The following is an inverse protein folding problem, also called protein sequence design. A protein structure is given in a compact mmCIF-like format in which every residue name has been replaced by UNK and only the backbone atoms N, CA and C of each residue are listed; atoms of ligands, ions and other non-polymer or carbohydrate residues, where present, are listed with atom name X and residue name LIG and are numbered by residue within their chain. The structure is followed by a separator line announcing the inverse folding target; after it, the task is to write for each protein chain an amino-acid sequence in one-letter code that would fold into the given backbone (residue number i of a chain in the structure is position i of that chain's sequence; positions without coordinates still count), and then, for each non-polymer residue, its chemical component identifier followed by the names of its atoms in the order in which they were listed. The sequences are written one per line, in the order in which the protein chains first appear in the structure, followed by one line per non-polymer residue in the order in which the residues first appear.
data_IF_988450651472
#
_entry.id   IF_988450651472
#
_cell.length_a   1.000
_cell.length_b   1.000
_cell.length_c   1.000
_cell.angle_alpha   90.00
_cell.angle_beta   90.00
_cell.angle_gamma   90.00
#
_symmetry.space_group_name_H-M   'P 1'
#
loop_
_entity.id
_entity.type
_entity.pdbx_description
1 polymer ?
#
# COMPACT_ATOMS: atom_id res chain seq x y z
N UNK A 1 -23.27 35.25 16.40
CA UNK A 1 -23.96 36.13 14.90
C UNK A 1 -23.55 35.80 13.98
N UNK A 2 -23.39 34.25 13.53
CA UNK A 2 -23.39 33.73 12.16
C UNK A 2 -23.93 32.49 11.93
N UNK A 3 -25.08 32.44 11.97
CA UNK A 3 -25.87 31.13 11.43
C UNK A 3 -25.78 30.87 9.87
N UNK A 4 -25.21 30.29 9.17
CA UNK A 4 -24.98 30.13 8.02
C UNK A 4 -25.32 29.33 7.75
N UNK A 5 -26.63 29.58 7.37
CA UNK A 5 -27.80 29.05 6.47
C UNK A 5 -27.13 28.13 5.51
N UNK A 6 -27.54 26.90 4.92
CA UNK A 6 -26.69 26.45 3.56
C UNK A 6 -27.57 27.45 2.16
N UNK A 7 -27.01 27.84 1.03
CA UNK A 7 -27.22 28.94 0.37
C UNK A 7 -28.02 28.50 -0.62
N UNK A 8 -29.35 29.33 -0.29
CA UNK A 8 -31.02 28.82 -0.85
C UNK A 8 -30.22 29.93 -1.90
N UNK A 9 -30.48 28.76 -3.02
CA UNK A 9 -30.88 29.84 -4.21
C UNK A 9 -29.99 30.67 -4.89
N UNK A 10 -28.13 31.06 -4.31
CA UNK A 10 -27.27 31.59 -4.84
C UNK A 10 -26.28 30.70 -5.66
N UNK A 11 -26.44 31.70 -6.72
CA UNK A 11 -25.07 31.26 -7.75
C UNK A 11 -23.50 31.25 -7.06
N UNK A 12 -23.44 30.00 -7.01
CA UNK A 12 -22.18 29.50 -6.24
C UNK A 12 -20.92 29.89 -7.23
N UNK A 13 -20.29 30.65 -7.15
CA UNK A 13 -19.60 31.63 -8.04
C UNK A 13 -18.49 30.26 -8.81
N UNK A 14 -18.84 29.58 -10.31
CA UNK A 14 -17.88 28.71 -10.63
C UNK A 14 -16.58 28.78 -11.52
N UNK A 15 -15.53 29.42 -10.48
CA UNK A 15 -14.84 30.01 -11.07
C UNK A 15 -13.28 28.70 -10.99
N UNK A 16 -13.63 27.74 -10.34
CA UNK A 16 -12.32 26.79 -10.17
C UNK A 16 -12.83 25.39 -10.50
N UNK A 17 -12.65 25.20 -11.60
CA UNK A 17 -12.98 23.09 -12.26
C UNK A 17 -11.65 22.53 -10.98
N UNK A 18 -12.26 21.89 -10.47
CA UNK A 18 -11.19 20.97 -9.65
C UNK A 18 -11.27 19.00 -10.34
N UNK A 19 -10.78 18.60 -11.34
CA UNK A 19 -10.95 17.54 -11.69
C UNK A 19 -10.20 16.33 -10.78
N UNK A 20 -10.97 15.09 -10.92
CA UNK A 20 -10.93 14.31 -9.93
C UNK A 20 -9.36 13.35 -10.72
N UNK A 21 -8.79 12.93 -9.69
CA UNK A 21 -7.41 12.23 -10.38
C UNK A 21 -7.87 10.55 -10.68
N UNK A 22 -7.91 9.49 -11.54
CA UNK A 22 -8.54 8.18 -11.40
C UNK A 22 -8.03 7.70 -10.33
N UNK A 23 -9.25 6.84 -10.20
CA UNK A 23 -9.35 6.11 -8.91
C UNK A 23 -9.06 6.66 -7.44
N UNK A 24 -9.18 8.00 -7.81
CA UNK A 24 -9.36 8.77 -6.34
C UNK A 24 -10.51 8.46 -5.60
N UNK A 25 -9.91 8.64 -4.35
CA UNK A 25 -10.91 8.36 -3.16
C UNK A 25 -12.23 9.77 -3.09
N UNK A 26 -13.01 9.68 -2.68
CA UNK A 26 -14.23 10.78 -2.68
C UNK A 26 -13.57 11.72 -2.01
N UNK A 27 -13.13 11.19 -0.49
CA UNK A 27 -12.26 12.21 0.43
C UNK A 27 -11.13 12.70 0.06
N UNK A 28 -10.40 12.25 -0.24
CA UNK A 28 -9.29 12.98 -1.22
C UNK A 28 -9.85 14.22 -2.19
N UNK A 29 -11.03 13.48 -2.84
CA UNK A 29 -11.20 14.52 -4.07
C UNK A 29 -12.02 16.04 -3.21
N UNK A 30 -12.70 15.70 -1.94
CA UNK A 30 -12.95 16.65 -1.39
C UNK A 30 -12.34 17.25 -1.00
N UNK A 31 -11.03 17.05 0.21
CA UNK A 31 -10.18 17.57 0.46
C UNK A 31 -9.14 18.90 -0.34
N UNK A 32 -9.00 17.93 -1.49
CA UNK A 32 -8.57 19.12 -2.99
C UNK A 32 -9.49 19.98 -3.41
N UNK A 33 -10.66 19.90 -3.48
CA UNK A 33 -11.91 20.72 -3.46
C UNK A 33 -11.68 22.02 -2.62
N UNK A 34 -11.81 21.77 -1.29
CA UNK A 34 -11.54 22.70 0.30
C UNK A 34 -10.22 23.73 -0.76
N UNK A 35 -9.32 22.72 -0.27
CA UNK A 35 -8.04 23.05 -0.89
C UNK A 35 -7.82 24.46 -2.00
N UNK A 36 -8.98 24.20 -2.83
CA UNK A 36 -8.64 25.21 -4.18
C UNK A 36 -9.64 25.56 -3.90
N UNK A 37 -10.08 26.12 -3.18
CA UNK A 37 -11.19 27.30 -2.37
C UNK A 37 -10.38 28.02 -1.20
N UNK A 38 -9.29 27.88 -0.92
CA UNK A 38 -8.62 28.36 0.80
C UNK A 38 -9.18 27.65 2.05
N UNK A 39 -9.86 26.53 1.89
CA UNK A 39 -10.79 26.58 2.97
C UNK A 39 -10.09 25.03 3.21
N UNK A 40 -10.24 24.78 4.58
CA UNK A 40 -9.51 23.33 5.20
C UNK A 40 -11.17 22.41 4.85
N UNK A 41 -10.59 21.27 5.05
CA UNK A 41 -11.99 20.54 4.69
C UNK A 41 -12.71 20.47 5.39
N UNK A 42 -12.85 20.28 6.87
CA UNK A 42 -13.91 20.55 7.90
C UNK A 42 -15.19 21.31 7.61
N UNK A 43 -14.41 22.55 6.81
CA UNK A 43 -15.38 23.71 6.72
C UNK A 43 -16.34 23.31 5.34
N UNK A 44 -16.07 22.00 4.73
CA UNK A 44 -17.15 21.72 3.96
C UNK A 44 -18.00 20.60 4.93
N UNK A 45 -17.68 19.71 5.60
CA UNK A 45 -18.43 18.42 6.59
C UNK A 45 -19.78 19.04 6.83
N UNK A 46 -20.24 20.65 7.49
CA UNK A 46 -21.11 21.40 7.69
C UNK A 46 -22.18 20.96 6.46
N UNK A 47 -22.06 20.97 4.84
CA UNK A 47 -23.32 20.43 4.32
C UNK A 47 -23.50 19.42 3.90
N UNK A 48 -23.28 18.55 4.69
CA UNK A 48 -23.71 17.29 4.80
C UNK A 48 -23.97 16.71 6.20
N UNK A 49 -25.61 16.03 6.37
CA UNK A 49 -26.11 15.44 7.80
C UNK A 49 -24.87 13.80 7.90
N UNK A 50 -23.81 13.59 8.49
CA UNK A 50 -23.36 12.55 8.51
C UNK A 50 -23.63 11.65 9.52
N UNK A 51 -23.16 10.38 9.18
CA UNK A 51 -23.33 8.99 9.80
C UNK A 51 -22.13 8.15 10.14
N UNK A 52 -21.68 8.01 11.22
CA UNK A 52 -20.43 7.55 11.76
C UNK A 52 -19.51 8.67 11.87
N UNK A 53 -18.52 8.59 12.16
CA UNK A 53 -17.27 9.46 12.58
C UNK A 53 -16.02 8.97 11.87
N UNK A 54 -15.37 9.92 11.33
CA UNK A 54 -14.27 9.57 10.56
C UNK A 54 -13.17 8.87 11.03
N UNK A 55 -13.03 7.62 10.49
CA UNK A 55 -12.25 6.75 10.73
C UNK A 55 -10.70 7.35 11.51
N UNK A 56 -10.05 6.73 12.38
CA UNK A 56 -9.33 6.91 13.63
C UNK A 56 -8.15 5.82 13.55
N UNK A 57 -6.90 6.09 13.85
CA UNK A 57 -5.52 5.20 14.08
C UNK A 57 -5.01 5.77 15.16
N UNK A 58 -4.04 5.25 16.44
CA UNK A 58 -3.57 5.69 17.20
C UNK A 58 -2.52 7.12 17.14
N UNK A 59 -2.01 7.37 15.42
CA UNK A 59 -1.92 8.32 15.10
C UNK A 59 -2.91 9.57 14.97
N UNK A 60 -4.15 9.10 14.44
CA UNK A 60 -4.74 10.28 14.50
C UNK A 60 -6.18 10.12 13.47
N UNK A 61 -6.82 10.61 12.33
CA UNK A 61 -7.27 10.43 11.43
C UNK A 61 -6.28 9.68 10.34
N UNK A 62 -7.84 8.90 9.85
CA UNK A 62 -6.80 7.75 9.41
C UNK A 62 -6.56 8.97 7.67
N UNK A 63 -5.79 8.19 6.97
CA UNK A 63 -5.42 8.96 5.50
C UNK A 63 -5.98 8.09 4.56
N UNK A 64 -6.17 6.81 4.31
CA UNK A 64 -7.54 5.95 3.69
C UNK A 64 -8.47 6.27 4.19
N UNK A 65 -9.43 7.70 5.13
CA UNK A 65 -10.67 7.31 5.29
C UNK A 65 -11.42 7.77 4.29
N UNK A 66 -12.94 7.32 3.63
CA UNK A 66 -13.44 7.80 2.67
C UNK A 66 -14.75 8.16 2.91
N UNK A 67 -15.63 8.82 1.65
CA UNK A 67 -16.97 9.03 1.69
C UNK A 67 -17.54 8.23 1.33
N UNK A 68 -19.03 7.89 1.66
CA UNK A 68 -19.96 7.64 0.93
C UNK A 68 -21.18 8.74 0.83
N UNK A 69 -21.67 9.07 -0.48
CA UNK A 69 -22.87 10.11 -0.61
C UNK A 69 -23.78 9.53 -1.22
N UNK A 70 -24.67 10.35 -0.75
CA UNK A 70 -26.69 10.16 -0.82
C UNK A 70 -26.69 10.66 -2.63
N UNK A 71 -27.70 10.53 -3.20
CA UNK A 71 -27.85 11.20 -4.45
C UNK A 71 -28.00 12.96 -4.38
N UNK A 72 -27.94 13.46 -3.60
CA UNK A 72 -28.60 14.83 -3.21
C UNK A 72 -26.62 15.12 -2.65
N UNK A 73 -25.98 14.86 -2.22
CA UNK A 73 -24.45 14.74 -1.85
C UNK A 73 -23.81 14.25 -2.84
N UNK A 74 -24.10 13.81 -4.33
CA UNK A 74 -23.42 13.84 -5.14
C UNK A 74 -23.35 14.94 -6.27
N UNK A 75 -25.05 15.33 -6.15
CA UNK A 75 -25.24 16.74 -6.79
C UNK A 75 -24.51 17.94 -6.44
N UNK A 76 -24.56 17.73 -4.65
CA UNK A 76 -23.89 19.03 -4.40
C UNK A 76 -22.44 18.74 -4.60
N UNK A 77 -21.61 17.89 -4.43
CA UNK A 77 -20.21 17.63 -4.91
C UNK A 77 -19.98 18.08 -5.77
N UNK A 78 -21.37 17.60 -6.75
CA UNK A 78 -20.72 17.90 -8.37
C UNK A 78 -20.88 19.30 -8.69
N UNK A 79 -21.69 20.23 -8.22
CA UNK A 79 -21.90 21.28 -8.30
C UNK A 79 -20.74 22.10 -8.03
N UNK A 80 -19.92 21.54 -6.96
CA UNK A 80 -19.00 22.55 -6.10
C UNK A 80 -17.59 22.60 -7.15
N UNK A 81 -17.55 21.03 -7.83
CA UNK A 81 -16.43 20.44 -8.52
C UNK A 81 -16.23 21.27 -9.55
N UNK A 82 -17.56 21.87 -10.39
CA UNK A 82 -17.87 22.65 -11.65
C UNK A 82 -17.74 21.64 -12.84
N UNK A 83 -17.75 19.76 -12.41
CA UNK A 83 -17.87 18.75 -13.22
C UNK A 83 -19.07 18.13 -13.32
N UNK A 84 -19.84 17.37 -14.31
CA UNK A 84 -20.96 16.69 -13.86
C UNK A 84 -20.45 15.50 -13.49
N UNK A 85 -21.65 14.66 -12.72
CA UNK A 85 -21.90 13.60 -12.24
C UNK A 85 -21.04 12.31 -12.72
N UNK A 86 -21.44 12.20 -14.40
CA UNK A 86 -20.99 10.89 -14.94
C UNK A 86 -19.33 10.90 -14.99
N UNK A 87 -18.58 12.12 -15.22
CA UNK A 87 -17.46 11.98 -14.74
C UNK A 87 -16.33 11.87 -14.07
N UNK A 88 -17.26 12.11 -12.84
CA UNK A 88 -16.97 11.86 -11.31
C UNK A 88 -17.32 10.32 -11.04
N UNK A 89 -18.31 9.55 -11.45
CA UNK A 89 -18.63 8.51 -11.83
C UNK A 89 -17.11 7.26 -11.90
N UNK A 90 -16.95 7.87 -12.97
CA UNK A 90 -16.03 7.59 -14.14
C UNK A 90 -14.88 7.60 -13.05
N UNK A 91 -14.15 8.56 -12.56
CA UNK A 91 -12.54 9.28 -11.70
C UNK A 91 -12.96 8.36 -10.63
N UNK A 92 -13.95 8.38 -9.74
CA UNK A 92 -14.03 7.76 -8.74
C UNK A 92 -14.90 6.84 -8.16
N UNK A 93 -14.00 5.59 -7.70
CA UNK A 93 -14.85 4.23 -7.78
C UNK A 93 -16.12 4.33 -6.83
N UNK A 94 -16.09 4.51 -5.41
CA UNK A 94 -16.74 4.53 -4.76
C UNK A 94 -17.96 6.19 -5.05
N UNK A 95 -18.05 6.36 -5.81
CA UNK A 95 -18.93 7.82 -5.41
C UNK A 95 -20.08 6.92 -5.63
N UNK A 96 -20.33 5.99 -7.07
CA UNK A 96 -21.69 5.34 -6.98
C UNK A 96 -22.25 4.20 -5.73
N UNK A 97 -21.77 4.07 -5.09
CA UNK A 97 -21.49 2.70 -4.12
C UNK A 97 -22.97 3.13 -3.00
N UNK A 98 -23.43 4.48 -3.07
CA UNK A 98 -24.66 5.11 -2.72
C UNK A 98 -24.18 5.11 -1.15
N UNK A 99 -25.68 5.14 -0.37
CA UNK A 99 -25.22 5.15 1.00
C UNK A 99 -26.44 3.43 1.22
N UNK A 100 -25.53 2.71 1.66
CA UNK A 100 -26.74 1.94 2.16
C UNK A 100 -27.63 2.02 2.86
N UNK A 101 -29.15 1.44 3.06
CA UNK A 101 -29.68 2.00 3.75
C UNK A 101 -29.75 1.81 5.32
N UNK A 102 -30.01 3.23 6.14
CA UNK A 102 -29.96 2.63 7.31
C UNK A 102 -30.85 2.02 7.98
N UNK A 103 -30.17 1.34 9.39
CA UNK A 103 -31.00 0.28 9.84
C UNK A 103 -32.43 0.88 10.05
N UNK A 104 -33.34 0.42 10.04
CA UNK A 104 -35.14 0.55 10.25
C UNK A 104 -34.80 1.16 11.88
N UNK A 105 -35.38 2.79 11.79
CA UNK A 105 -35.47 3.85 13.11
C UNK A 105 -34.98 4.74 13.19
N UNK A 106 -33.36 4.51 12.12
CA UNK A 106 -33.30 6.08 11.33
C UNK A 106 -34.15 6.67 10.49
N UNK A 107 -34.56 7.86 11.26
CA UNK A 107 -35.52 8.56 10.50
C UNK A 107 -35.05 8.88 8.36
N UNK A 108 -35.71 8.65 7.85
CA UNK A 108 -35.43 9.38 6.42
C UNK A 108 -35.31 10.77 6.30
N UNK A 109 -33.63 11.61 6.62
CA UNK A 109 -33.82 12.83 6.36
C UNK A 109 -34.39 13.95 5.69
N UNK A 110 -34.92 14.94 6.16
CA UNK A 110 -35.19 15.97 5.69
C UNK A 110 -34.74 16.66 4.86
N UNK A 111 -34.75 15.82 3.48
CA UNK A 111 -34.49 16.88 2.46
C UNK A 111 -32.66 17.52 2.61
N UNK A 112 -31.51 17.28 3.44
CA UNK A 112 -30.47 17.52 3.32
C UNK A 112 -29.36 16.76 2.90
N UNK A 113 -28.55 16.96 2.07
CA UNK A 113 -27.51 15.81 1.68
C UNK A 113 -26.81 14.88 2.70
N UNK A 114 -26.81 13.79 2.74
CA UNK A 114 -26.23 13.00 3.69
C UNK A 114 -24.95 12.06 3.02
N UNK A 115 -24.38 11.68 3.97
CA UNK A 115 -23.06 11.65 3.90
C UNK A 115 -22.72 10.32 5.12
N UNK A 116 -21.92 9.33 4.69
CA UNK A 116 -21.18 8.53 5.29
C UNK A 116 -19.45 7.86 6.11
N UNK A 117 -19.01 7.72 7.06
CA UNK A 117 -17.45 7.61 6.61
C UNK A 117 -17.44 6.05 6.81
N UNK A 118 -16.15 5.44 5.90
CA UNK A 118 -16.04 4.64 6.03
C UNK A 118 -14.19 4.21 6.04
N UNK A 119 -13.63 3.22 6.25
CA UNK A 119 -12.10 2.74 5.54
C UNK A 119 -12.49 2.44 4.59
N UNK A 120 -11.22 3.19 3.21
CA UNK A 120 -11.31 2.67 1.80
C UNK A 120 -10.41 1.32 1.59
N UNK A 121 -9.50 1.22 2.28
CA UNK A 121 -9.04 -0.43 1.92
C UNK A 121 -9.94 -1.12 2.48
N UNK A 122 -10.85 -1.28 3.19
CA UNK A 122 -11.66 -2.36 3.31
C UNK A 122 -13.01 -2.44 2.27
N UNK A 123 -13.12 -1.65 1.85
CA UNK A 123 -13.70 -1.80 0.57
C UNK A 123 -13.82 -2.06 -0.27
N UNK A 124 -14.40 -2.29 -1.23
CA UNK A 124 -14.60 -3.43 -2.75
C UNK A 124 -14.06 -3.19 -3.88
N UNK A 125 -13.31 -1.35 -3.25
CA UNK A 125 -12.40 -0.73 -4.42
C UNK A 125 -11.12 -1.20 -4.80
N UNK A 126 -10.54 -2.07 -3.16
CA UNK A 126 -9.37 -2.47 -2.88
C UNK A 126 -8.62 -1.60 -2.04
N UNK A 127 -7.30 -1.73 -1.91
CA UNK A 127 -6.10 -0.54 -0.90
C UNK A 127 -6.28 0.42 -1.60
N UNK A 128 -6.50 1.77 -0.35
CA UNK A 128 -6.15 2.60 -0.87
C UNK A 128 -4.55 3.20 -0.92
N UNK A 129 -4.31 3.60 -1.94
CA UNK A 129 -2.40 4.12 -1.27
C UNK A 129 -2.17 5.48 -1.96
N UNK A 130 -1.22 6.55 -1.56
CA UNK A 130 -1.27 7.60 -1.98
C UNK A 130 -0.84 7.54 -3.09
N UNK A 131 -1.13 8.97 -4.26
CA UNK A 131 -0.77 9.19 -5.58
C UNK A 131 0.47 9.64 -5.62
N UNK A 132 1.20 9.54 -6.84
CA UNK A 132 2.95 10.21 -6.90
C UNK A 132 2.71 11.39 -6.65
N UNK A 133 3.26 12.24 -5.89
CA UNK A 133 3.46 13.51 -5.46
C UNK A 133 4.06 14.34 -6.12
N UNK A 134 4.80 13.76 -7.02
CA UNK A 134 5.46 14.37 -8.11
C UNK A 134 4.34 14.67 -9.30
N UNK A 135 3.32 13.66 -9.95
CA UNK A 135 2.35 13.43 -10.84
C UNK A 135 1.64 14.07 -10.14
N UNK A 136 1.22 14.54 -8.57
CA UNK A 136 0.02 15.70 -8.48
C UNK A 136 0.15 17.07 -8.70
N UNK A 137 1.90 17.26 -7.71
CA UNK A 137 2.25 18.53 -8.46
C UNK A 137 1.99 19.18 -9.38
N UNK A 138 2.87 18.35 -10.60
CA UNK A 138 3.02 18.56 -11.93
C UNK A 138 2.10 19.32 -12.18
N UNK A 139 0.08 18.37 -12.07
CA UNK A 139 -1.30 18.38 -11.98
C UNK A 139 -1.75 19.86 -11.35
N UNK A 140 -1.01 19.63 -10.49
CA UNK A 140 -2.61 20.79 -9.90
C UNK A 140 -1.37 22.25 -9.13
N UNK A 141 -0.04 22.27 -9.45
CA UNK A 141 1.17 23.30 -9.02
C UNK A 141 1.26 23.34 -7.55
N UNK A 142 0.71 22.42 -6.97
CA UNK A 142 0.58 22.09 -5.60
C UNK A 142 1.15 20.80 -4.73
N UNK A 143 2.71 21.04 -4.21
CA UNK A 143 2.30 19.12 -3.27
C UNK A 143 1.03 18.93 -2.16
N UNK A 144 0.14 18.69 -3.01
CA UNK A 144 -1.07 17.80 -2.51
C UNK A 144 -1.36 16.31 -2.23
N UNK A 145 -1.87 15.91 -0.99
CA UNK A 145 -1.86 14.60 -0.73
C UNK A 145 -2.95 14.51 -1.87
N UNK A 146 -2.81 13.02 -2.80
CA UNK A 146 -4.26 12.35 -3.57
C UNK A 146 -4.01 11.01 -3.18
N UNK A 147 -5.12 10.48 -2.33
CA UNK A 147 -5.32 9.14 -2.16
C UNK A 147 -5.99 8.17 -3.27
N UNK A 148 -6.11 7.31 -3.42
CA UNK A 148 -6.50 6.48 -4.65
C UNK A 148 -6.63 4.96 -4.15
N UNK A 149 -8.17 4.37 -5.10
CA UNK A 149 -7.80 2.97 -5.25
C UNK A 149 -6.49 2.52 -5.75
N UNK A 150 -5.84 2.13 -4.84
CA UNK A 150 -4.75 1.19 -6.33
C UNK A 150 -3.83 -0.20 -5.34
N UNK A 151 -4.43 -1.21 -6.41
CA UNK A 151 -3.62 -2.66 -6.26
C UNK A 151 -2.44 -2.62 -6.06
N UNK A 152 -2.08 -3.37 -5.17
CA UNK A 152 -0.54 -3.74 -4.82
C UNK A 152 0.40 -3.82 -6.84
N UNK A 153 -0.08 -4.26 -7.13
CA UNK A 153 0.99 -4.19 -8.55
C UNK A 153 0.62 -3.05 -9.58
N UNK A 154 -0.08 -1.82 -8.78
CA UNK A 154 -0.27 -0.62 -10.00
C UNK A 154 0.27 0.40 -8.85
N UNK A 155 0.93 0.21 -7.68
CA UNK A 155 1.61 1.06 -6.94
C UNK A 155 3.10 1.64 -7.64
N UNK A 156 3.42 1.25 -8.89
CA UNK A 156 4.68 2.31 -9.24
C UNK A 156 4.42 3.12 -10.42
N UNK A 157 4.73 4.56 -10.08
CA UNK A 157 4.47 5.41 -10.69
C UNK A 157 6.23 5.38 -12.02
N UNK A 158 5.45 5.01 -13.02
CA UNK A 158 6.46 4.39 -13.83
C UNK A 158 7.20 5.94 -14.51
N UNK A 159 6.92 7.00 -14.42
CA UNK A 159 7.10 8.40 -15.20
C UNK A 159 8.19 8.90 -14.07
N UNK A 160 8.02 8.54 -12.61
CA UNK A 160 8.73 9.56 -11.16
C UNK A 160 9.74 8.39 -11.03
N UNK A 161 9.62 7.14 -11.42
CA UNK A 161 9.79 5.67 -10.54
C UNK A 161 10.02 6.27 -9.11
N UNK A 162 8.33 5.78 -8.86
CA UNK A 162 8.17 6.10 -7.37
C UNK A 162 7.32 4.95 -6.99
N UNK A 163 7.50 4.39 -5.82
CA UNK A 163 6.18 3.19 -5.11
C UNK A 163 5.51 4.52 -4.34
N UNK A 164 3.76 3.88 -4.39
CA UNK A 164 3.08 4.60 -3.65
C UNK A 164 2.89 4.02 -2.64
N UNK A 165 3.13 3.90 -1.35
CA UNK A 165 2.90 3.62 -0.21
C UNK A 165 1.76 3.58 -0.05
N UNK A 166 0.76 2.61 1.42
CA UNK A 166 -0.67 2.65 1.49
C UNK A 166 -0.71 3.74 2.19
N UNK A 167 -2.27 4.21 2.08
CA UNK A 167 -2.74 5.07 2.65
C UNK A 167 -2.67 5.05 4.27
N UNK A 168 -3.66 3.88 4.27
CA UNK A 168 -3.64 3.35 5.85
C UNK A 168 -3.18 2.79 6.74
N UNK A 169 -1.49 2.69 7.03
CA UNK A 169 -0.72 1.92 7.55
C UNK A 169 0.04 2.92 8.58
N UNK A 170 -0.29 4.38 8.58
CA UNK A 170 -0.12 5.52 9.83
C UNK A 170 1.12 5.73 9.34
N UNK A 171 1.78 5.48 8.43
CA UNK A 171 3.43 6.32 8.02
C UNK A 171 2.95 7.58 7.55
N UNK A 172 4.40 8.42 8.07
CA UNK A 172 4.30 9.75 6.99
C UNK A 172 4.81 9.60 5.58
N UNK A 173 5.47 8.47 5.49
CA UNK A 173 6.17 8.53 3.95
C UNK A 173 4.25 8.17 2.79
N UNK A 174 4.45 8.90 1.72
CA UNK A 174 3.84 9.17 0.79
C UNK A 174 4.48 8.00 -0.42
N UNK A 175 5.49 8.08 -0.49
CA UNK A 175 6.58 7.39 -1.62
C UNK A 175 7.73 7.04 -1.23
N UNK A 176 8.16 6.05 -1.99
CA UNK A 176 9.92 5.64 -2.00
C UNK A 176 10.41 6.11 -3.31
N UNK A 177 11.39 6.50 -3.06
CA UNK A 177 12.41 6.50 -4.48
C UNK A 177 12.88 5.04 -5.20
N UNK A 178 12.75 4.55 -6.46
CA UNK A 178 12.95 3.62 -6.96
C UNK A 178 14.28 3.44 -8.28
N UNK A 179 14.81 5.18 -8.18
CA UNK A 179 15.95 5.09 -9.01
C UNK A 179 16.71 4.68 -8.76
N UNK A 180 17.17 4.34 -7.78
CA UNK A 180 18.70 2.99 -7.25
C UNK A 180 17.67 1.52 -7.08
N UNK A 181 17.11 1.34 -7.71
CA UNK A 181 16.36 -0.25 -7.45
C UNK A 181 15.20 0.13 -9.09
N UNK A 182 15.58 -0.16 -10.19
CA UNK A 182 15.11 -0.01 -11.61
C UNK A 182 14.42 -1.35 -11.64
N UNK A 183 14.38 -2.39 -11.32
CA UNK A 183 14.06 -3.42 -11.43
C UNK A 183 12.61 -3.75 -10.53
N UNK A 184 12.28 -2.90 -9.55
CA UNK A 184 10.88 -2.63 -8.53
C UNK A 184 10.22 -1.81 -9.60
N UNK A 185 11.04 -0.77 -10.14
CA UNK A 185 9.94 0.00 -11.24
C UNK A 185 9.70 -0.75 -12.70
N UNK A 186 10.70 -1.72 -13.28
CA UNK A 186 10.57 -2.94 -14.17
C UNK A 186 9.36 -3.29 -14.14
N UNK A 187 9.15 -4.20 -12.91
CA UNK A 187 8.32 -5.06 -12.57
C UNK A 187 6.78 -4.92 -13.25
N UNK A 188 6.28 -4.13 -12.82
CA UNK A 188 4.76 -3.88 -13.15
C UNK A 188 4.32 -4.29 -15.06
N UNK A 189 5.37 -4.04 -15.54
CA UNK A 189 5.53 -4.00 -17.20
C UNK A 189 5.07 -5.80 -17.75
N UNK A 190 5.48 -6.78 -16.49
CA UNK A 190 5.75 -7.96 -16.44
C UNK A 190 3.93 -8.37 -16.04
N UNK A 191 3.40 -7.36 -15.35
CA UNK A 191 2.22 -8.11 -14.70
C UNK A 191 0.95 -8.09 -15.93
N UNK A 192 0.64 -7.01 -16.86
CA UNK A 192 -0.52 -7.50 -17.62
C UNK A 192 -0.44 -8.78 -18.95
N UNK A 193 1.00 -9.31 -18.72
CA UNK A 193 0.64 -11.39 -19.43
C UNK A 193 0.56 -11.75 -18.45
N UNK A 194 1.23 -11.96 -16.81
CA UNK A 194 0.62 -12.53 -16.11
C UNK A 194 -0.75 -12.79 -15.43
N UNK A 195 -1.52 -11.70 -15.69
CA UNK A 195 -3.10 -11.37 -15.46
C UNK A 195 -3.48 -12.04 -16.70
N UNK A 196 -3.36 -11.60 -18.38
CA UNK A 196 -3.82 -12.59 -19.19
C UNK A 196 -3.93 -13.91 -18.91
N UNK A 197 -2.58 -14.30 -18.60
CA UNK A 197 -2.46 -15.90 -18.36
C UNK A 197 -3.41 -16.59 -17.41
N UNK A 198 -3.29 -16.42 -16.36
CA UNK A 198 -4.26 -16.03 -15.17
C UNK A 198 -5.73 -16.24 -15.50
N UNK A 199 -6.52 -15.55 -16.42
CA UNK A 199 -8.11 -15.17 -16.74
C UNK A 199 -7.68 -16.02 -17.82
N UNK A 200 -6.57 -16.39 -18.63
CA UNK A 200 -6.89 -17.96 -19.58
C UNK A 200 -6.67 -18.77 -19.35
N UNK A 201 -6.01 -19.32 -17.70
CA UNK A 201 -6.23 -20.36 -17.21
C UNK A 201 -7.49 -20.36 -16.19
N UNK A 202 -8.49 -19.54 -16.43
CA UNK A 202 -9.35 -19.29 -15.41
C UNK A 202 -9.49 -19.03 -14.29
N UNK A 203 -8.41 -18.33 -14.07
CA UNK A 203 -7.75 -17.89 -12.43
C UNK A 203 -8.12 -16.48 -12.02
N UNK A 204 -8.56 -16.09 -10.82
CA UNK A 204 -8.58 -15.07 -10.98
C UNK A 204 -6.71 -13.98 -10.78
N UNK A 205 -6.89 -13.39 -11.31
CA UNK A 205 -5.39 -12.30 -11.12
C UNK A 205 -5.05 -12.04 -9.78
N UNK A 206 -5.94 -11.75 -9.12
CA UNK A 206 -5.86 -11.15 -8.16
C UNK A 206 -5.68 -12.07 -6.89
N UNK A 207 -6.30 -12.92 -6.74
CA UNK A 207 -5.79 -14.54 -6.14
C UNK A 207 -4.58 -14.75 -6.28
N UNK A 208 -3.91 -14.69 -7.77
CA UNK A 208 -2.42 -15.44 -7.98
C UNK A 208 -1.78 -14.30 -7.68
N UNK A 209 -2.03 -13.13 -7.83
CA UNK A 209 -1.21 -12.12 -7.13
C UNK A 209 -1.09 -12.19 -5.36
N UNK A 210 -1.80 -12.17 -4.92
CA UNK A 210 -2.13 -12.37 -3.81
C UNK A 210 -1.70 -13.19 -2.63
N UNK A 211 -1.58 -14.68 -3.42
CA UNK A 211 -0.55 -15.87 -2.94
C UNK A 211 0.90 -15.93 -3.22
N UNK A 212 1.06 -15.17 -4.29
CA UNK A 212 2.51 -15.11 -4.45
C UNK A 212 3.17 -13.89 -3.40
N UNK A 213 2.87 -13.02 -3.04
CA UNK A 213 3.20 -12.10 -2.27
C UNK A 213 2.76 -12.34 -0.99
N UNK A 214 1.98 -13.71 -0.66
CA UNK A 214 2.04 -14.34 0.82
C UNK A 214 3.22 -15.08 0.99
N UNK A 215 3.65 -15.80 -0.24
CA UNK A 215 4.80 -16.87 -0.29
C UNK A 215 6.07 -16.18 -0.35
N UNK A 216 6.36 -14.90 -0.71
CA UNK A 216 7.24 -13.97 -0.98
C UNK A 216 7.54 -13.25 0.50
N UNK A 217 5.99 -13.09 0.95
CA UNK A 217 6.32 -12.42 2.32
C UNK A 217 6.92 -13.17 3.27
N UNK A 218 6.43 -14.56 3.38
CA UNK A 218 6.59 -15.23 3.97
C UNK A 218 8.68 -15.58 3.89
N UNK A 219 8.80 -15.88 2.95
CA UNK A 219 10.18 -15.78 3.00
C UNK A 219 10.67 -14.39 3.48
N UNK A 220 10.60 -13.13 3.16
CA UNK A 220 10.99 -12.07 3.12
C UNK A 220 11.01 -11.74 5.21
N UNK A 221 10.41 -12.41 5.85
CA UNK A 221 10.49 -12.99 7.29
C UNK A 221 11.40 -13.76 8.07
N UNK A 222 11.50 -15.10 6.60
CA UNK A 222 12.76 -15.46 7.11
C UNK A 222 13.96 -15.53 7.06
N UNK A 223 13.87 -14.92 5.63
CA UNK A 223 15.31 -13.99 5.07
C UNK A 223 16.25 -13.21 5.59
N UNK A 224 15.67 -12.84 7.03
CA UNK A 224 16.88 -12.57 8.11
C UNK A 224 18.06 -13.16 8.50
N UNK A 225 17.72 -14.54 8.47
CA UNK A 225 18.59 -15.66 9.01
C UNK A 225 19.49 -16.31 7.32
N UNK A 226 19.10 -15.85 6.23
CA UNK A 226 19.83 -16.13 5.22
C UNK A 226 21.04 -15.65 5.05
N UNK A 227 22.23 -15.95 5.50
CA UNK A 227 23.94 -15.34 5.40
C UNK A 227 24.03 -15.14 3.33
N UNK A 228 23.15 -15.79 2.98
CA UNK A 228 23.83 -15.59 1.25
C UNK A 228 22.49 -14.96 0.54
N UNK A 229 21.60 -14.33 1.58
CA UNK A 229 20.45 -13.20 0.68
C UNK A 229 21.55 -12.18 0.65
N UNK A 230 21.40 -11.48 -0.30
CA UNK A 230 22.49 -10.34 -1.10
C UNK A 230 21.10 -9.37 -1.76
N UNK A 231 20.33 -9.65 -2.20
CA UNK A 231 19.24 -9.11 -3.09
C UNK A 231 18.47 -8.14 -2.39
N UNK A 232 18.20 -8.63 -1.48
CA UNK A 232 16.95 -8.16 -0.71
C UNK A 232 17.35 -6.83 0.08
N UNK A 233 18.32 -7.04 0.79
CA UNK A 233 19.54 -6.18 1.89
C UNK A 233 19.55 -5.22 0.72
N UNK A 234 19.89 -5.31 -0.24
CA UNK A 234 20.64 -4.01 -1.22
C UNK A 234 19.61 -3.25 -1.83
N UNK A 235 18.38 -3.78 -1.87
CA UNK A 235 17.40 -3.16 -2.86
C UNK A 235 16.76 -2.41 -1.77
N UNK A 236 16.58 -2.92 -0.24
CA UNK A 236 16.05 -2.37 1.00
C UNK A 236 16.95 -1.27 0.85
N UNK A 237 18.21 -0.93 1.41
CA UNK A 237 19.25 0.24 1.03
C UNK A 237 18.97 1.11 -0.15
N UNK A 238 18.77 0.79 -1.09
CA UNK A 238 18.67 1.42 -2.50
C UNK A 238 17.27 2.31 -2.27
N UNK A 239 16.00 2.01 -1.76
CA UNK A 239 14.98 2.51 -1.12
C UNK A 239 15.10 2.95 -0.25
N UNK A 240 16.07 2.86 1.07
CA UNK A 240 15.89 3.80 2.08
C UNK A 240 16.85 5.00 1.64
N UNK A 241 17.15 5.85 0.62
CA UNK A 241 18.36 6.63 0.58
C UNK A 241 19.88 6.06 0.48
N UNK A 242 19.98 4.78 0.43
CA UNK A 242 21.27 4.65 0.76
C UNK A 242 21.52 4.17 2.20
N UNK A 243 21.21 4.32 3.57
CA UNK A 243 21.14 4.49 4.83
C UNK A 243 20.02 4.26 5.63
N UNK A 244 19.45 2.86 5.73
CA UNK A 244 18.56 2.22 6.45
C UNK A 244 18.66 2.96 8.20
N UNK A 245 19.71 2.76 8.59
CA UNK A 245 20.82 3.61 9.69
C UNK A 245 20.12 2.68 10.90
N UNK A 246 19.97 3.34 12.14
CA UNK A 246 19.40 2.74 12.98
C UNK A 246 17.75 2.40 12.78
N UNK A 247 17.26 3.10 11.88
CA UNK A 247 15.45 2.52 11.26
C UNK A 247 15.43 1.59 10.81
N UNK A 248 16.43 0.49 10.50
CA UNK A 248 16.49 -0.67 9.70
C UNK A 248 14.76 -1.12 10.30
N UNK A 249 14.51 -2.06 11.01
CA UNK A 249 13.39 -2.54 11.14
C UNK A 249 12.17 -1.95 11.04
N UNK A 250 12.65 -0.59 10.79
CA UNK A 250 11.15 0.24 10.78
C UNK A 250 11.08 0.48 8.71
N UNK A 251 11.97 0.48 8.31
CA UNK A 251 12.30 0.20 6.21
C UNK A 251 11.70 -1.53 6.14
N UNK A 252 12.22 -1.98 7.19
CA UNK A 252 11.89 -3.31 6.50
C UNK A 252 10.63 -3.44 6.40
N UNK A 253 9.50 -2.76 6.99
CA UNK A 253 8.04 -3.13 7.18
C UNK A 253 7.66 -2.00 5.97
N UNK A 254 7.91 -0.80 6.12
CA UNK A 254 7.38 0.55 4.74
C UNK A 254 7.74 -0.32 3.81
N UNK A 255 9.19 -0.71 3.54
CA UNK A 255 9.63 -0.58 1.95
C UNK A 255 9.27 -2.41 1.74
N UNK A 256 8.82 -3.40 2.39
CA UNK A 256 8.61 -4.66 2.35
C UNK A 256 7.97 -4.75 0.48
N UNK A 257 7.00 -4.12 0.76
CA UNK A 257 6.20 -4.69 -0.56
C UNK A 257 6.67 -4.02 -1.79
N UNK A 258 7.26 -3.21 -1.63
CA UNK A 258 8.05 -2.60 -3.05
C UNK A 258 9.31 -4.06 -3.29
N UNK A 259 10.05 -3.89 -2.05
CA UNK A 259 11.15 -4.57 -1.89
C UNK A 259 10.92 -6.07 -2.83
N UNK A 260 9.78 -6.99 -2.21
CA UNK A 260 9.36 -7.72 -2.64
C UNK A 260 8.31 -7.74 -3.98
N UNK A 261 8.30 -6.75 -4.41
CA UNK A 261 7.54 -6.73 -5.57
C UNK A 261 8.06 -7.59 -6.73
N UNK A 262 9.39 -7.44 -7.10
CA UNK A 262 9.54 -7.85 -8.46
C UNK A 262 9.68 -9.72 -7.97
N UNK A 263 10.06 -10.13 -7.04
CA UNK A 263 9.59 -11.91 -7.02
C UNK A 263 8.44 -12.24 -6.69
N UNK A 264 7.55 -11.32 -6.37
CA UNK A 264 6.10 -11.30 -6.34
C UNK A 264 5.68 -11.82 -7.59
N UNK A 265 5.96 -11.28 -8.64
CA UNK A 265 5.48 -10.91 -10.53
C UNK A 265 5.76 -11.82 -10.69
N UNK A 266 7.37 -12.40 -10.60
CA UNK A 266 7.91 -13.74 -11.19
C UNK A 266 7.50 -15.04 -10.82
N UNK A 267 6.87 -14.94 -9.11
CA UNK A 267 6.42 -16.30 -9.15
C UNK A 267 5.22 -16.11 -9.65
N UNK A 268 4.38 -15.44 -9.46
CA UNK A 268 2.88 -15.30 -10.20
C UNK A 268 2.89 -16.02 -11.88
N UNK A 269 4.31 -15.47 -12.31
CA UNK A 269 4.31 -15.91 -13.55
C UNK A 269 4.71 -17.65 -13.79
N UNK A 270 5.42 -17.78 -12.63
CA UNK A 270 5.93 -18.92 -12.57
C UNK A 270 4.70 -19.92 -12.04
N UNK A 271 3.77 -20.09 -11.18
CA UNK A 271 2.70 -20.43 -10.69
C UNK A 271 1.92 -20.79 -12.33
N UNK A 272 1.58 -20.09 -13.49
CA UNK A 272 1.13 -20.43 -14.04
C UNK A 272 1.25 -20.57 -15.61
N UNK A 273 3.01 -20.97 -15.29
CA UNK A 273 3.49 -21.78 -16.57
C UNK A 273 3.51 -23.21 -16.57
N UNK A 274 2.98 -23.68 -18.17
CA UNK A 274 2.72 -25.10 -17.62
C UNK A 274 3.82 -25.93 -17.20
N UNK A 275 5.07 -25.73 -17.66
CA UNK A 275 6.23 -26.18 -17.46
C UNK A 275 6.50 -26.17 -16.18
N UNK A 276 6.74 -25.11 -15.49
CA UNK A 276 6.65 -24.85 -14.06
C UNK A 276 5.15 -26.06 -13.40
N UNK A 277 4.15 -25.80 -13.32
CA UNK A 277 3.11 -27.06 -12.95
C UNK A 277 3.88 -28.40 -13.65
N UNK A 278 4.15 -28.97 -14.34
CA UNK A 278 4.67 -30.04 -14.32
C UNK A 278 5.67 -30.41 -13.74
N UNK A 279 6.36 -29.66 -13.73
CA UNK A 279 7.73 -29.89 -11.92
C UNK A 279 7.00 -29.93 -10.85
N UNK A 280 6.15 -28.98 -10.41
CA UNK A 280 5.48 -29.34 -9.28
C UNK A 280 4.54 -30.63 -9.37
N UNK A 281 3.98 -31.03 -9.95
CA UNK A 281 3.25 -32.20 -9.84
C UNK A 281 4.29 -33.38 -9.85
N UNK A 282 5.35 -33.63 -10.99
CA UNK A 282 6.61 -34.23 -10.70
C UNK A 282 6.85 -34.23 -9.65
N UNK A 283 7.44 -33.36 -8.84
CA UNK A 283 8.02 -33.39 -7.34
C UNK A 283 6.96 -33.79 -6.65
N UNK A 284 6.20 -33.80 -6.52
CA UNK A 284 5.09 -34.15 -5.80
C UNK A 284 4.54 -35.29 -5.92
N UNK A 285 5.22 -36.42 -6.68
CA UNK A 285 5.29 -38.04 -7.06
C UNK A 285 4.26 -38.18 -8.09
N UNK A 286 3.67 -37.13 -8.82
CA UNK A 286 2.88 -37.37 -10.45
C UNK A 286 1.78 -38.28 -9.94
N UNK A 287 1.56 -39.19 -11.01
CA UNK A 287 0.43 -39.84 -10.53
C UNK A 287 -0.01 -41.17 -9.37
N UNK A 288 1.61 -40.87 -8.79
CA UNK A 288 1.86 -41.62 -7.53
C UNK A 288 1.46 -41.17 -5.75
N UNK A 289 1.88 -41.59 -4.89
CA UNK A 289 1.16 -41.29 -3.81
C UNK A 289 1.99 -39.84 -3.66
N UNK A 290 1.02 -38.80 -3.48
CA UNK A 290 1.48 -37.29 -2.63
C UNK A 290 2.50 -37.48 -1.56
N UNK A 291 3.54 -36.77 -2.05
CA UNK A 291 4.66 -36.22 -1.46
C UNK A 291 4.84 -34.91 -1.06
N UNK A 292 5.89 -35.05 0.35
CA UNK A 292 5.67 -33.49 0.58
C UNK A 292 6.76 -32.74 -0.26
N UNK A 293 6.42 -31.49 -0.87
CA UNK A 293 7.52 -30.70 -0.95
C UNK A 293 9.19 -30.92 -0.55
N UNK A 294 9.68 -30.91 -1.81
CA UNK A 294 11.54 -31.02 -1.43
C UNK A 294 11.94 -29.77 -1.72
N UNK A 295 12.44 -29.33 -0.73
CA UNK A 295 13.75 -28.02 -1.03
C UNK A 295 14.25 -28.04 -2.55
N UNK A 296 15.08 -29.59 -2.27
CA UNK A 296 15.69 -29.78 -3.41
C UNK A 296 14.90 -30.24 -4.80
N UNK A 297 13.60 -29.77 -4.68
CA UNK A 297 12.81 -30.48 -6.09
C UNK A 297 13.43 -29.83 -7.50
N UNK A 298 13.16 -29.68 -8.52
CA UNK A 298 12.87 -29.92 -9.89
C UNK A 298 12.47 -28.08 -10.14
N UNK A 299 11.40 -28.16 -9.29
CA UNK A 299 10.43 -26.58 -9.14
C UNK A 299 11.51 -25.66 -8.76
N UNK A 300 11.85 -25.91 -7.67
CA UNK A 300 12.54 -24.66 -6.11
C UNK A 300 13.97 -24.48 -7.34
N UNK A 301 14.32 -25.74 -7.50
CA UNK A 301 15.69 -25.41 -8.48
C UNK A 301 15.31 -24.54 -9.82
N UNK A 302 14.56 -24.56 -10.79
CA UNK A 302 14.31 -23.49 -11.55
C UNK A 302 13.66 -22.23 -10.99
N UNK A 303 12.87 -22.56 -10.36
CA UNK A 303 12.55 -20.95 -9.78
C UNK A 303 13.69 -20.57 -8.98
N UNK A 304 14.61 -20.85 -8.54
CA UNK A 304 15.64 -20.28 -8.00
C UNK A 304 16.62 -19.59 -8.98
N UNK A 305 16.58 -20.44 -10.27
CA UNK A 305 17.22 -19.36 -11.62
C UNK A 305 16.32 -18.34 -12.24
N UNK A 306 15.29 -18.32 -12.31
CA UNK A 306 14.02 -17.22 -12.54
C UNK A 306 14.01 -16.21 -11.86
N UNK A 307 14.20 -16.57 -10.14
CA UNK A 307 14.62 -15.39 -9.39
C UNK A 307 15.94 -15.05 -9.39
N UNK A 308 16.93 -15.59 -10.10
CA UNK A 308 18.09 -15.32 -9.74
C UNK A 308 18.97 -15.03 -8.58
N UNK A 309 18.76 -16.74 -8.20
CA UNK A 309 19.16 -16.96 -6.76
C UNK A 309 19.93 -17.74 -6.75
N UNK A 310 20.90 -18.41 -6.11
CA UNK A 310 22.08 -19.13 -5.94
C UNK A 310 21.26 -20.11 -5.74
N UNK A 311 22.52 -21.83 -6.00
CA UNK A 311 21.79 -23.13 -6.00
C UNK A 311 21.15 -23.34 -4.75
N UNK A 312 21.92 -22.75 -3.36
CA UNK A 312 21.45 -23.07 -2.00
C UNK A 312 19.98 -22.07 -1.50
N UNK A 313 19.91 -21.49 -2.36
CA UNK A 313 18.18 -20.58 -1.97
C UNK A 313 17.17 -21.86 -1.65
N UNK A 314 16.88 -22.32 -3.02
CA UNK A 314 15.68 -23.61 -2.62
C UNK A 314 15.46 -24.18 -1.06
N UNK A 315 16.91 -24.49 -0.26
CA UNK A 315 16.95 -25.14 1.19
C UNK A 315 16.55 -24.36 2.24
N UNK A 316 16.39 -22.64 1.62
CA UNK A 316 16.39 -21.74 2.68
C UNK A 316 15.12 -21.28 2.54
N UNK A 317 14.44 -21.40 1.10
CA UNK A 317 12.81 -20.61 1.02
C UNK A 317 11.93 -21.86 0.93
N UNK A 318 12.04 -22.74 1.95
CA UNK A 318 11.28 -23.85 2.19
C UNK A 318 10.56 -23.16 2.81
N UNK A 319 9.05 -23.12 2.83
CA UNK A 319 8.42 -22.11 3.76
C UNK A 319 8.13 -23.15 4.86
N UNK A 320 7.98 -23.07 6.54
CA UNK A 320 7.47 -24.15 7.11
C UNK A 320 5.99 -23.60 7.41
N UNK A 321 5.06 -23.97 7.40
CA UNK A 321 3.25 -24.14 7.31
C UNK A 321 2.79 -23.42 5.83
N UNK A 322 2.92 -22.32 5.15
CA UNK A 322 2.07 -21.88 4.48
C UNK A 322 1.53 -21.96 3.09
N UNK A 323 2.97 -23.14 2.34
CA UNK A 323 2.69 -24.17 0.99
C UNK A 323 1.92 -25.20 1.30
N UNK A 324 2.25 -25.80 2.46
CA UNK A 324 1.22 -27.12 3.06
C UNK A 324 -0.41 -26.77 2.42
N UNK A 325 -1.07 -25.60 2.59
CA UNK A 325 -2.31 -25.14 2.83
C UNK A 325 -2.47 -24.99 1.13
N UNK A 326 -1.57 -24.65 0.69
CA UNK A 326 -1.69 -24.46 -0.64
C UNK A 326 -1.82 -25.38 -1.65
N UNK A 327 -0.79 -26.75 -1.44
CA UNK A 327 -0.46 -27.93 -2.28
C UNK A 327 -2.30 -28.57 -2.20
N UNK A 328 -2.24 -28.61 -1.17
CA UNK A 328 -3.84 -29.53 -0.85
C UNK A 328 -5.28 -28.91 -1.56
N UNK A 329 -5.34 -27.24 -2.11
CA UNK A 329 -6.41 -26.68 -2.22
C UNK A 329 -6.35 -26.13 -3.81
N UNK A 330 -5.15 -26.64 -4.21
CA UNK A 330 -4.54 -26.38 -5.97
C UNK A 330 -5.14 -27.79 -6.59
N UNK A 331 -4.85 -28.56 -5.71
CA UNK A 331 -4.80 -29.90 -5.95
C UNK A 331 -6.56 -30.95 -6.45
N UNK A 332 -6.88 -29.91 -7.04
CA UNK A 332 -8.26 -30.99 -7.26
C UNK A 332 -7.81 -30.78 -8.99
N UNK A 333 -7.62 -32.35 -9.76
CA UNK A 333 -8.06 -32.93 -11.00
C UNK A 333 -7.49 -31.57 -12.28
N UNK A 334 -6.18 -31.93 -12.57
CA UNK A 334 -5.97 -31.67 -13.74
C UNK A 334 -5.65 -30.46 -14.35
N UNK A 335 -5.09 -29.17 -13.10
CA UNK A 335 -5.03 -27.57 -13.33
C UNK A 335 -5.40 -26.92 -14.54
N UNK A 336 -6.30 -26.38 -13.90
CA UNK A 336 -7.38 -25.16 -14.68
C UNK A 336 -7.57 -25.21 -15.85
N UNK A 337 -7.03 -26.40 -17.17
CA UNK A 337 -7.24 -26.64 -18.13
C UNK A 337 -8.59 -27.20 -18.71
N UNK A 338 -9.31 -28.17 -17.12
CA UNK A 338 -10.01 -29.27 -17.78
C UNK A 338 -11.16 -28.41 -18.04
N UNK A 339 -11.97 -27.71 -17.87
CA UNK A 339 -13.51 -27.73 -17.75
C UNK A 339 -14.01 -27.14 -19.02
N UNK A 340 -12.90 -26.91 -20.21
CA UNK A 340 -13.93 -26.23 -21.92
C UNK A 340 -13.67 -27.81 -22.27
N UNK A 341 -14.35 -28.90 -22.04
CA UNK A 341 -14.75 -29.52 -23.16
C UNK A 341 -15.84 -31.09 -22.80
N UNK A 342 -17.07 -30.59 -22.51
CA UNK A 342 -18.04 -31.61 -22.97
C UNK A 342 -19.07 -30.93 -23.77
N UNK A 343 -19.49 -32.14 -24.91
CA UNK A 343 -20.07 -31.80 -26.12
C UNK A 343 -21.40 -31.64 -26.02
N UNK A 344 -22.29 -30.81 -26.90
CA UNK A 344 -24.09 -30.61 -27.07
C UNK A 344 -24.79 -31.70 -26.52
N UNK A 345 -25.39 -31.48 -25.64
CA UNK A 345 -27.11 -32.03 -25.88
C UNK A 345 -27.49 -31.30 -24.88
N UNK A 346 -28.54 -30.25 -24.78
CA UNK A 346 -29.82 -30.20 -25.62
C UNK A 346 -30.94 -30.95 -24.52
N UNK A 347 -31.69 -29.98 -23.72
CA UNK A 347 -32.48 -29.72 -23.24
C UNK A 347 -33.12 -28.06 -22.34
N UNK A 348 -34.18 -27.53 -22.60
CA UNK A 348 -34.48 -26.80 -22.06
C UNK A 348 -34.95 -26.32 -20.84
N UNK A 349 -34.56 -25.81 -19.86
CA UNK A 349 -35.29 -25.65 -18.34
C UNK A 349 -35.04 -24.70 -17.76
N UNK A 350 -35.63 -23.27 -17.57
CA UNK A 350 -35.69 -22.58 -16.44
C UNK A 350 -34.83 -22.21 -15.55
N UNK A 351 -34.85 -20.94 -15.43
CA UNK A 351 -34.32 -20.31 -13.68
C UNK A 351 -35.05 -20.30 -12.89
N UNK A 352 -35.35 -20.46 -11.16
CA UNK A 352 -35.56 -20.09 -10.89
C UNK A 352 -34.45 -19.34 -9.35
N UNK A 353 -34.55 -18.06 -9.30
CA UNK A 353 -34.61 -17.13 -8.09
C UNK A 353 -34.49 -17.96 -6.62
N UNK A 354 -33.87 -18.23 -5.69
CA UNK A 354 -34.19 -17.88 -4.40
C UNK A 354 -33.65 -19.12 -3.69
N UNK A 355 -33.27 -19.05 -2.62
CA UNK A 355 -33.47 -19.70 -1.16
C UNK A 355 -32.41 -21.04 -0.77
N UNK A 356 -31.76 -20.63 0.04
CA UNK A 356 -31.08 -21.23 1.59
C UNK A 356 -30.92 -22.78 1.94
N UNK A 357 -29.93 -22.92 1.89
CA UNK A 357 -29.46 -24.18 2.96
C UNK A 357 -28.34 -23.80 3.85
N UNK A 358 -28.43 -23.33 4.64
CA UNK A 358 -27.59 -23.58 6.14
C UNK A 358 -28.25 -24.50 6.95
N UNK A 359 -28.09 -25.44 7.04
CA UNK A 359 -27.42 -26.48 8.46
C UNK A 359 -27.37 -27.52 8.71
N UNK A 360 -26.33 -28.67 8.67
CA UNK A 360 -25.93 -29.65 8.90
C UNK A 360 -24.44 -29.93 9.14
N UNK A 361 -23.60 -30.35 10.30
CA UNK A 361 -24.26 -30.59 11.30
C UNK A 361 -23.01 -31.01 12.16
N UNK A 362 -21.95 -30.91 12.59
CA UNK A 362 -21.39 -31.79 13.23
C UNK A 362 -20.87 -30.34 14.74
N UNK A 363 -20.99 -31.17 15.94
CA UNK A 363 -20.90 -30.25 16.79
C UNK A 363 -19.66 -30.35 17.34
N UNK A 364 -18.79 -29.40 17.91
CA UNK A 364 -17.18 -30.01 18.80
C UNK A 364 -18.03 -29.60 20.12
N UNK A 365 -17.04 -30.96 20.63
CA UNK A 365 -16.90 -31.36 22.38
C UNK A 365 -15.85 -30.66 22.34
N UNK A 366 -15.57 -30.13 23.55
CA UNK A 366 -14.37 -29.53 24.04
C UNK A 366 -13.67 -28.44 23.84
N UNK A 367 -13.98 -26.82 24.33
CA UNK A 367 -13.88 -25.78 24.63
C UNK A 367 -12.26 -25.67 25.45
N UNK A 368 -11.05 -25.21 24.28
CA UNK A 368 -10.00 -24.41 24.94
C UNK A 368 -10.34 -23.57 25.94
N UNK A 369 -10.01 -22.88 26.31
CA UNK A 369 -9.86 -21.23 27.13
C UNK A 369 -9.31 -20.14 26.70
N UNK A 370 -9.90 -19.47 26.80
CA UNK A 370 -9.38 -17.86 26.43
C UNK A 370 -8.43 -17.07 26.96
N UNK A 371 -7.66 -16.72 26.23
CA UNK A 371 -6.06 -15.90 26.60
C UNK A 371 -6.55 -14.84 26.84
N UNK A 372 -6.38 -14.63 28.19
CA UNK A 372 -6.11 -13.73 28.82
C UNK A 372 -5.78 -12.55 28.42
N UNK A 373 -6.31 -11.11 29.16
CA UNK A 373 -5.57 -9.80 28.85
C UNK A 373 -4.05 -9.72 29.65
N UNK A 374 -2.76 -10.18 29.08
CA UNK A 374 -1.60 -9.87 29.81
C UNK A 374 -0.55 -9.35 28.90
N UNK A 375 -1.17 -8.31 28.18
CA UNK A 375 0.39 -7.50 28.05
C UNK A 375 1.19 -6.84 29.13
N UNK A 376 1.93 -7.26 30.27
CA UNK A 376 3.04 -7.08 30.85
C UNK A 376 4.02 -6.13 30.23
N UNK A 377 4.54 -5.24 30.39
CA UNK A 377 5.31 -4.49 29.45
C UNK A 377 7.04 -5.21 29.41
N UNK A 378 7.96 -5.26 28.19
CA UNK A 378 8.91 -5.74 28.39
C UNK A 378 9.89 -4.80 28.51
N UNK A 379 10.86 -4.69 29.30
CA UNK A 379 12.12 -4.34 29.78
C UNK A 379 13.01 -3.71 29.27
N UNK A 380 13.06 -2.08 29.88
CA UNK A 380 14.44 -1.30 29.85
C UNK A 380 15.71 -1.69 30.08
N UNK A 381 16.50 -2.22 29.85
CA UNK A 381 17.67 -1.97 30.18
C UNK A 381 18.26 -1.69 28.58
N UNK A 382 18.63 -0.11 29.23
CA UNK A 382 19.92 0.45 28.68
C UNK A 382 20.09 2.02 29.27
N UNK A 383 20.26 2.11 30.57
CA UNK A 383 21.09 3.27 31.06
C UNK A 383 22.22 3.17 32.02
N UNK A 384 23.27 4.55 31.09
CA UNK A 384 24.45 4.35 31.26
C UNK A 384 24.49 4.92 33.16
N UNK A 385 25.79 3.59 33.63
CA UNK A 385 26.36 4.12 34.42
C UNK A 385 26.95 5.55 35.00
N UNK A 386 26.21 6.27 35.64
CA UNK A 386 26.83 7.58 36.69
C UNK A 386 26.08 8.09 37.56
N UNK A 387 26.34 8.41 38.51
CA UNK A 387 27.66 8.22 39.68
C UNK A 387 27.50 8.28 41.10
N UNK A 388 28.36 7.94 42.10
CA UNK A 388 28.42 8.31 43.15
C UNK A 388 29.44 9.38 43.75
N UNK A 389 29.51 10.08 44.54
CA UNK A 389 29.99 11.24 45.08
C UNK A 389 30.03 12.42 45.31
N UNK A 390 29.15 12.85 46.07
CA UNK A 390 29.16 14.27 46.68
C UNK A 390 30.25 14.32 47.61
N UNK A 391 30.79 15.68 48.29
CA UNK A 391 30.13 16.61 48.50
C UNK A 391 30.70 18.23 48.29
N UNK A 392 29.72 19.50 48.66
CA UNK A 392 29.51 20.30 48.78
C UNK A 392 30.73 21.79 49.03
N UNK A 393 30.38 22.74 48.18
CA UNK A 393 31.14 24.03 49.09
C UNK A 393 30.09 25.01 48.60
N UNK A 394 29.61 26.22 49.61
CA UNK A 394 28.69 26.95 49.68
C UNK A 394 28.79 28.29 48.66
N UNK A 395 28.20 28.82 48.41
CA UNK A 395 27.97 30.17 47.76
C UNK A 395 28.42 31.40 47.62
N UNK A 396 27.91 32.38 47.59
CA UNK A 396 26.78 32.69 46.65
C UNK A 396 27.31 34.22 45.64
N UNK A 397 25.88 35.04 45.92
CA UNK A 397 25.47 36.16 44.94
C UNK A 397 26.43 36.65 43.31
N UNK A 398 25.73 37.50 42.02
CA UNK A 398 24.74 38.48 42.38
C UNK A 398 24.32 38.61 40.69
N UNK A 399 23.44 39.42 40.97
CA UNK A 399 22.99 40.61 39.84
C UNK A 399 23.07 40.27 38.40
N UNK A 400 21.99 40.17 37.27
CA UNK A 400 21.28 42.17 36.98
C UNK A 400 22.16 42.38 36.01
N UNK A 401 21.04 42.90 34.81
CA UNK A 401 20.95 43.90 33.95
C UNK A 401 21.77 43.65 32.63
N UNK A 402 21.36 43.15 31.64
CA UNK A 402 20.49 44.55 30.72
C UNK A 402 21.77 45.29 29.70
N UNK A 403 21.61 44.93 28.47
CA UNK A 403 21.08 45.93 27.41
C UNK A 403 21.19 45.15 26.59
N UNK A 404 20.32 46.14 25.25
CA UNK A 404 20.26 45.58 23.74
C UNK A 404 21.37 46.64 23.41
N UNK A 405 21.42 46.73 21.82
CA UNK A 405 21.74 47.54 20.72
C UNK A 405 23.31 46.86 19.76
N UNK A 406 22.51 46.49 18.77
CA UNK A 406 21.76 47.23 17.76
C UNK A 406 23.75 47.35 16.79
N UNK A 407 23.26 46.78 15.64
CA UNK A 407 24.13 47.22 14.14
C UNK A 407 25.16 46.93 13.68
N UNK A 408 25.20 46.11 12.60
CA UNK A 408 26.14 45.87 11.57
C UNK A 408 26.32 47.01 10.14
N UNK A 409 27.14 47.31 9.80
CA UNK A 409 27.59 46.57 9.04
C UNK A 409 29.19 46.94 8.61
N UNK A 410 29.51 45.74 7.76
CA UNK A 410 30.97 46.26 6.74
C UNK A 410 32.15 45.46 6.47
N UNK A 411 32.53 44.62 5.82
CA UNK A 411 33.76 44.21 4.86
C UNK A 411 34.99 44.41 4.93
N UNK A 412 35.78 43.67 4.29
CA UNK A 412 37.00 43.49 3.91
C UNK A 412 38.09 43.21 4.20
N UNK A 413 38.79 42.12 4.39
CA UNK A 413 39.70 41.43 3.54
C UNK A 413 40.12 39.68 3.34
N UNK A 414 39.97 38.92 2.27
CA UNK A 414 41.06 38.49 1.62
C UNK A 414 42.62 38.58 2.16
N UNK A 415 42.85 37.03 1.83
CA UNK A 415 44.11 36.42 1.26
C UNK A 415 43.81 35.39 0.55
N UNK A 416 44.27 35.90 -0.27
CA UNK A 416 44.90 34.45 -1.43
C UNK A 416 45.54 33.15 -1.08
N UNK A 417 45.64 32.28 -1.75
CA UNK A 417 46.77 31.56 -1.79
C UNK A 417 46.60 30.65 -3.13
N UNK A 418 47.63 31.06 -4.43
CA UNK A 418 47.56 30.17 -5.50
C UNK A 418 48.52 29.53 -5.87
N UNK A 419 47.71 28.27 -6.77
CA UNK A 419 48.36 27.61 -7.63
C UNK A 419 50.31 27.86 -8.13
N UNK A 420 50.60 26.85 -8.39
CA UNK A 420 51.08 26.73 -9.94
C UNK A 420 51.57 25.63 -10.57
N UNK A 421 51.18 25.32 -11.90
CA UNK A 421 51.54 23.89 -12.56
C UNK A 421 51.91 25.22 -13.77
N UNK A 422 53.30 24.81 -14.62
CA UNK A 422 52.69 23.60 -15.38
C UNK A 422 53.90 22.66 -15.96
N UNK A 423 53.73 21.81 -17.27
CA UNK A 423 54.04 21.02 -18.14
C UNK A 423 55.47 20.47 -18.46
N UNK A 424 55.49 20.06 -19.62
CA UNK A 424 55.59 18.90 -20.09
C UNK A 424 56.33 17.58 -20.52
N UNK A 425 55.79 16.46 -21.14
CA UNK A 425 56.09 15.61 -22.39
C UNK A 425 56.62 14.34 -21.90
N UNK A 426 56.19 13.73 -23.16
CA UNK A 426 56.85 12.49 -24.09
C UNK A 426 56.95 11.07 -23.43
N UNK A 427 55.78 10.10 -24.25
CA UNK A 427 56.13 9.00 -24.98
C UNK A 427 56.69 7.83 -24.74
N UNK A 428 56.28 6.33 -25.31
CA UNK A 428 56.38 5.28 -25.70
C UNK A 428 56.25 4.06 -24.76
N UNK A 429 55.50 3.34 -25.13
CA UNK A 429 55.30 1.98 -25.56
C UNK A 429 56.47 1.11 -25.62
N UNK A 430 56.34 -0.17 -25.13
CA UNK A 430 55.71 -1.21 -25.50
C UNK A 430 55.20 -2.20 -24.00
#
# INVERSE_FOLDING_TARGET
FWEAAPPQGGTVPVALRVAPAVGETTWSYLSRLAGRYGMDPGALLPWWTWAGSRPRDDAGPRDDAEVLLDPAGRQLLARLGGAGEHARAQALPAFGDGLQPAPPGEAAGTGRPAARWKVASAGAHGPAAYGCALCTAARTGRDIVVVRYAQPWLRVCARHQRWMLTAGDGHRHRNLDLRAAPEIAAAPRAWPKVARQATAAGADPGRVFALAHAVVCAWWEQALEWEQERIWPARLRAVADGDAGPRFWWWRIIARDAVVFPETVKLAGALLDPRMQERIWDDHGGGGPVRPFRPDGAFFRELAVRLRRGPGWPTLASPRSAHWCWAGRCMPGRFWTASARSPASGAAGSIPTGTAWTRGGCAPTTAPPRPESNCAPWPNRLRPRAAAGVPAVSGPASTHADHAGHSSPSRTQQHNCTEPAPHPEHLHTP
#
